data_IF_132284244755
#
_entry.id   IF_132284244755
#
_cell.length_a   1.000
_cell.length_b   1.000
_cell.length_c   1.000
_cell.angle_alpha   90.00
_cell.angle_beta   90.00
_cell.angle_gamma   90.00
#
_symmetry.space_group_name_H-M   'P 1'
#
loop_
_entity.id
_entity.type
_entity.pdbx_description
1 polymer ?
#
# COMPACT_ATOMS: atom_id res chain seq x y z
N UNK A 1 -4.68 -18.94 -10.38
CA UNK A 1 -4.43 -19.39 -9.08
C UNK A 1 -5.63 -19.30 -8.33
N UNK A 2 -6.26 -20.12 -7.49
CA UNK A 2 -7.12 -19.75 -7.16
C UNK A 2 -6.93 -19.84 -5.35
N UNK A 3 -7.29 -19.19 -4.52
CA UNK A 3 -6.73 -18.48 -2.86
C UNK A 3 -8.36 -19.04 -2.34
N UNK A 4 -7.93 -19.46 -0.89
CA UNK A 4 -9.09 -19.83 0.04
C UNK A 4 -9.77 -18.37 0.04
N UNK A 5 -10.53 -18.42 1.67
CA UNK A 5 -11.27 -17.28 2.00
C UNK A 5 -10.10 -16.55 2.93
N UNK A 6 -9.93 -15.42 3.00
CA UNK A 6 -9.01 -14.45 3.35
C UNK A 6 -9.55 -13.30 4.33
N UNK A 7 -9.05 -12.92 5.65
CA UNK A 7 -9.36 -12.27 6.58
C UNK A 7 -9.25 -10.33 5.76
N UNK A 8 -7.85 -10.50 4.74
CA UNK A 8 -7.41 -9.29 3.82
C UNK A 8 -6.72 -9.81 2.75
N UNK A 9 -6.85 -8.94 1.93
CA UNK A 9 -6.01 -9.26 0.52
C UNK A 9 -4.20 -9.47 0.75
N UNK A 10 -4.08 -9.10 1.48
CA UNK A 10 -2.50 -9.20 2.21
C UNK A 10 -2.28 -10.34 2.92
N UNK A 11 -3.45 -11.22 3.13
CA UNK A 11 -3.35 -12.68 3.60
C UNK A 11 -3.31 -13.40 2.24
N UNK A 12 -3.99 -13.13 1.36
CA UNK A 12 -3.85 -13.55 0.27
C UNK A 12 -2.84 -13.69 -0.89
N UNK A 13 -2.32 -12.87 -0.75
CA UNK A 13 -0.85 -12.53 -1.28
C UNK A 13 -0.01 -13.41 -0.83
N UNK A 14 -0.22 -13.37 0.60
CA UNK A 14 1.13 -14.31 1.19
C UNK A 14 0.52 -15.59 1.44
N UNK A 15 -0.58 -16.28 0.69
CA UNK A 15 -0.64 -17.72 0.73
C UNK A 15 0.03 -17.93 -1.27
N UNK A 16 -0.66 -17.27 -1.78
CA UNK A 16 0.45 -17.00 -3.00
C UNK A 16 1.62 -17.21 -3.09
N UNK A 17 1.96 -16.29 -2.37
CA UNK A 17 3.50 -16.26 -2.27
C UNK A 17 4.66 -17.68 -2.10
N UNK A 18 3.71 -18.45 -1.03
CA UNK A 18 4.30 -19.40 -0.61
C UNK A 18 4.68 -20.64 -1.54
N UNK A 19 4.14 -20.72 -2.79
CA UNK A 19 3.94 -21.08 -3.74
C UNK A 19 4.94 -20.62 -5.10
N UNK A 20 5.17 -19.46 -4.48
CA UNK A 20 6.21 -18.92 -5.66
C UNK A 20 7.84 -18.64 -5.25
N UNK A 21 8.27 -19.70 -6.10
CA UNK A 21 10.36 -18.96 -6.64
C UNK A 21 10.52 -17.97 -6.80
N UNK A 22 10.46 -16.88 -5.84
CA UNK A 22 11.40 -15.57 -6.17
C UNK A 22 11.54 -14.52 -4.80
N UNK A 23 12.34 -13.69 -5.03
CA UNK A 23 12.77 -13.16 -4.16
C UNK A 23 11.92 -11.77 -3.65
N UNK A 24 10.90 -11.27 -4.32
CA UNK A 24 10.32 -10.49 -4.52
C UNK A 24 8.84 -10.36 -4.63
N UNK A 25 7.76 -9.98 -4.32
CA UNK A 25 6.20 -9.98 -4.65
C UNK A 25 5.85 -8.62 -4.54
N UNK A 26 5.53 -8.37 -6.15
CA UNK A 26 5.13 -7.11 -5.98
C UNK A 26 3.22 -7.22 -6.79
N UNK A 27 2.53 -6.41 -5.42
CA UNK A 27 0.93 -6.89 -5.59
C UNK A 27 0.15 -5.65 -6.17
N UNK A 28 -0.22 -5.18 -7.38
CA UNK A 28 -0.96 -4.51 -7.80
C UNK A 28 -2.15 -4.93 -7.09
N UNK A 29 -3.19 -3.59 -6.70
CA UNK A 29 -4.57 -3.85 -6.54
C UNK A 29 -5.60 -3.93 -7.58
N UNK A 30 -6.20 -4.32 -8.07
CA UNK A 30 -7.14 -4.56 -9.17
C UNK A 30 -8.45 -3.34 -9.56
N UNK A 31 -8.41 -1.87 -8.55
CA UNK A 31 -9.21 -0.89 -8.35
C UNK A 31 -8.31 0.29 -8.86
N UNK A 32 -6.78 0.01 -9.32
CA UNK A 32 -6.03 0.90 -9.65
C UNK A 32 -5.54 1.24 -11.12
N UNK A 33 -6.69 1.57 -12.10
CA UNK A 33 -6.37 1.49 -13.49
C UNK A 33 -5.32 2.41 -14.13
N UNK A 34 -5.16 3.74 -13.04
CA UNK A 34 -4.31 4.66 -14.08
C UNK A 34 -2.62 4.05 -13.33
N UNK A 35 -2.76 3.00 -12.97
CA UNK A 35 -1.21 2.64 -13.24
C UNK A 35 -0.58 2.69 -14.27
N UNK A 36 0.70 3.34 -13.51
CA UNK A 36 1.61 2.87 -15.30
C UNK A 36 2.75 1.77 -15.30
N UNK A 37 2.84 1.56 -16.38
CA UNK A 37 4.07 0.34 -15.84
C UNK A 37 5.23 0.68 -15.27
N UNK A 38 5.63 1.88 -14.88
CA UNK A 38 7.03 1.86 -15.36
C UNK A 38 7.38 2.64 -13.98
N UNK A 39 5.67 2.91 -12.96
CA UNK A 39 6.03 2.81 -11.58
C UNK A 39 6.28 1.39 -10.72
N UNK A 40 5.77 0.56 -11.66
CA UNK A 40 6.27 -0.82 -11.04
C UNK A 40 7.55 -1.20 -11.43
N UNK A 41 8.01 -0.86 -12.55
CA UNK A 41 9.50 -1.38 -12.79
C UNK A 41 10.38 -0.49 -11.83
N UNK A 42 10.33 1.11 -11.43
CA UNK A 42 10.66 1.74 -10.89
C UNK A 42 10.45 1.15 -9.10
N UNK A 43 9.39 1.08 -8.42
CA UNK A 43 9.72 0.59 -7.02
C UNK A 43 10.15 -1.12 -6.98
N UNK A 44 9.97 -1.66 -8.12
CA UNK A 44 10.80 -3.23 -8.36
C UNK A 44 12.44 -2.61 -8.11
N UNK A 45 12.56 -1.74 -8.97
CA UNK A 45 14.12 -2.02 -9.03
C UNK A 45 15.06 -1.14 -7.83
N UNK A 46 14.09 -0.34 -6.95
CA UNK A 46 14.20 0.60 -6.11
C UNK A 46 14.06 -0.63 -4.86
N UNK A 47 13.23 -1.81 -4.89
CA UNK A 47 13.54 -2.55 -4.08
C UNK A 47 14.48 -3.20 -3.83
N UNK A 48 14.55 -3.59 -4.92
CA UNK A 48 15.57 -4.99 -4.66
C UNK A 48 17.22 -4.29 -4.68
N UNK A 49 17.40 -2.53 -5.47
CA UNK A 49 18.54 -1.95 -4.86
C UNK A 49 18.75 -2.13 -3.21
N UNK A 50 17.96 -1.81 -2.62
CA UNK A 50 17.90 -1.12 -1.62
C UNK A 50 17.24 -2.25 -0.21
N UNK A 51 17.36 -3.80 -0.88
CA UNK A 51 16.98 -4.68 0.06
C UNK A 51 16.07 -4.37 1.47
N UNK A 52 15.02 -3.69 0.20
CA UNK A 52 13.42 -3.13 1.20
C UNK A 52 12.49 -4.55 1.83
N UNK A 53 11.97 -4.60 2.91
CA UNK A 53 11.03 -5.39 3.46
C UNK A 53 10.03 -5.33 2.56
N UNK A 54 9.36 -4.02 3.06
CA UNK A 54 7.58 -3.73 2.17
C UNK A 54 7.93 -2.37 1.86
N UNK A 55 7.78 -2.06 0.42
CA UNK A 55 7.67 -0.80 -0.06
C UNK A 55 6.36 -0.56 -0.44
N UNK A 56 5.51 0.31 0.11
CA UNK A 56 4.38 1.12 -0.34
C UNK A 56 4.66 2.44 -1.14
N UNK A 57 3.84 2.20 -2.30
CA UNK A 57 3.64 3.01 -2.94
C UNK A 57 2.26 4.28 -2.27
N UNK A 58 3.61 5.58 -2.78
CA UNK A 58 2.57 7.09 -2.13
C UNK A 58 3.01 8.25 -2.73
N UNK A 59 2.03 9.33 -2.99
CA UNK A 59 2.11 10.55 -3.06
C UNK A 59 1.85 11.77 -1.89
N UNK A 60 2.53 12.84 -2.45
CA UNK A 60 1.47 14.06 -1.75
C UNK A 60 0.55 14.11 -1.32
N UNK A 61 0.29 14.61 0.00
CA UNK A 61 -1.46 14.57 0.55
C UNK A 61 -1.54 16.41 -0.53
N UNK A 62 -2.78 16.17 -1.03
CA UNK A 62 -3.14 17.46 -1.86
C UNK A 62 -4.27 18.09 -0.88
N UNK A 63 -4.73 19.12 -1.11
CA UNK A 63 -5.93 20.06 -0.53
C UNK A 63 -7.02 19.43 -0.29
N UNK A 64 -7.73 19.36 0.44
CA UNK A 64 -8.99 18.50 1.17
C UNK A 64 -8.85 17.10 1.08
N UNK A 65 -7.52 16.28 0.80
CA UNK A 65 -7.81 15.06 1.45
C UNK A 65 -7.39 14.65 2.74
N UNK A 66 -7.35 15.47 3.71
CA UNK A 66 -7.00 15.31 4.89
C UNK A 66 -8.35 14.73 5.97
N UNK A 67 -9.28 15.13 5.11
CA UNK A 67 -11.05 14.63 5.60
C UNK A 67 -11.57 13.86 4.81
N UNK A 68 -11.24 13.27 3.79
CA UNK A 68 -11.44 12.36 2.41
C UNK A 68 -10.94 10.70 3.69
N UNK A 69 -12.32 10.42 3.82
CA UNK A 69 -11.98 9.04 3.96
C UNK A 69 -11.78 7.82 3.52
N UNK A 70 -11.82 7.89 2.31
CA UNK A 70 -11.21 6.92 1.17
C UNK A 70 -9.78 7.11 0.82
N UNK A 71 -9.18 8.24 1.17
CA UNK A 71 -8.01 8.38 1.06
C UNK A 71 -6.95 7.98 2.36
N UNK A 72 -6.33 6.89 2.20
CA UNK A 72 -5.43 6.62 3.35
C UNK A 72 -4.40 7.46 3.66
N UNK A 73 -4.23 8.00 4.97
CA UNK A 73 -3.05 8.71 5.31
C UNK A 73 -2.02 7.66 6.06
N UNK A 74 -0.73 8.10 5.19
CA UNK A 74 0.45 7.61 5.81
C UNK A 74 1.37 8.26 7.20
N UNK A 75 1.78 8.22 8.14
CA UNK A 75 2.95 9.09 8.75
C UNK A 75 4.41 8.44 8.92
N UNK A 76 5.13 9.68 7.82
CA UNK A 76 6.74 8.87 7.83
C UNK A 76 7.49 9.56 9.26
N UNK A 77 7.93 8.97 9.69
CA UNK A 77 9.18 9.20 10.40
C UNK A 77 10.43 8.36 9.97
N UNK A 78 11.57 9.29 9.90
CA UNK A 78 12.91 8.93 9.60
C UNK A 78 12.90 8.10 8.43
N UNK A 79 12.11 8.65 7.54
CA UNK A 79 11.93 7.87 5.88
C UNK A 79 11.52 6.32 5.87
N UNK A 80 10.57 5.95 7.10
CA UNK A 80 9.79 4.94 7.30
C UNK A 80 7.98 5.08 7.59
N UNK A 81 6.94 4.31 7.42
CA UNK A 81 5.81 4.53 7.91
C UNK A 81 5.81 4.23 9.50
N UNK A 82 5.51 4.73 9.89
CA UNK A 82 5.16 4.81 11.83
C UNK A 82 3.52 4.61 12.15
N UNK A 83 2.41 5.15 11.16
CA UNK A 83 1.68 4.83 11.51
C UNK A 83 0.40 5.27 10.28
N UNK A 84 -0.96 4.57 10.36
CA UNK A 84 -1.61 4.80 9.33
C UNK A 84 -3.29 4.72 9.72
N UNK A 85 -3.68 6.03 9.14
CA UNK A 85 -5.07 6.09 9.37
C UNK A 85 -5.78 6.82 8.36
N UNK A 86 -7.32 6.83 8.29
CA UNK A 86 -8.08 7.42 7.76
C UNK A 86 -8.79 8.81 7.56
N UNK A 87 -9.12 8.76 8.93
CA UNK A 87 -9.33 9.65 9.72
C UNK A 87 -7.80 10.72 10.10
N UNK A 88 -7.96 12.00 10.14
CA UNK A 88 -6.78 12.62 11.04
C UNK A 88 -7.45 13.95 10.98
N UNK A 89 -6.99 14.55 11.90
CA UNK A 89 -7.48 16.00 12.50
C UNK A 89 -6.00 17.03 12.36
N UNK A 90 -5.09 16.59 12.06
CA UNK A 90 -3.69 17.28 12.56
C UNK A 90 -2.87 17.50 10.78
N UNK A 91 -3.13 18.26 10.14
CA UNK A 91 -1.78 18.37 9.03
C UNK A 91 -0.63 18.98 9.37
N UNK A 92 0.41 18.03 9.17
CA UNK A 92 1.79 17.99 9.17
C UNK A 92 2.60 17.62 7.91
N UNK A 93 4.12 17.63 7.66
CA UNK A 93 4.81 17.85 6.81
C UNK A 93 4.95 16.53 6.19
N UNK A 94 5.13 15.66 7.56
CA UNK A 94 5.53 13.96 7.47
C UNK A 94 4.26 13.09 7.04
N UNK A 95 2.76 13.70 6.69
CA UNK A 95 2.00 12.93 6.28
C UNK A 95 1.92 13.11 4.95
N UNK A 96 1.67 11.58 4.10
CA UNK A 96 1.87 11.23 2.73
C UNK A 96 0.21 10.79 2.73
N UNK A 97 -0.34 10.27 1.47
CA UNK A 97 -1.36 9.57 0.95
C UNK A 97 -0.37 8.19 0.72
N UNK A 98 -1.30 6.99 0.85
CA UNK A 98 -1.12 5.51 0.56
C UNK A 98 -1.63 5.41 -1.12
N UNK A 99 -0.89 4.98 -1.84
CA UNK A 99 -1.62 4.07 -3.46
C UNK A 99 -1.84 2.72 -3.26
N UNK A 100 -2.35 1.59 -3.71
CA UNK A 100 -2.43 0.73 -4.28
C UNK A 100 -1.02 -0.36 -4.57
N UNK A 101 -0.43 0.10 -4.85
CA UNK A 101 0.60 -0.73 -5.08
C UNK A 101 1.92 -0.76 -4.03
N UNK A 102 2.21 -2.46 -4.05
CA UNK A 102 2.94 -2.74 -2.78
C UNK A 102 4.54 -3.63 -3.69
N UNK A 103 5.53 -3.49 -2.68
CA UNK A 103 6.62 -4.71 -3.31
C UNK A 103 6.82 -5.27 -2.21
N UNK A 104 6.83 -6.78 -1.74
CA UNK A 104 7.48 -7.08 -0.40
C UNK A 104 8.66 -7.85 -0.69
N UNK A 105 9.56 -8.08 0.24
CA UNK A 105 10.58 -9.30 0.48
C UNK A 105 9.49 -10.48 0.35
N UNK A 106 10.11 -11.35 -0.66
CA UNK A 106 9.01 -12.81 -0.36
C UNK A 106 9.06 -13.06 1.07
N UNK A 107 9.95 -13.65 1.97
CA UNK A 107 9.75 -13.84 3.28
C UNK A 107 8.84 -12.98 4.03
N UNK A 108 8.65 -12.03 4.05
CA UNK A 108 8.20 -10.87 4.63
C UNK A 108 6.81 -10.97 4.39
N UNK A 109 6.10 -10.96 3.07
CA UNK A 109 4.84 -11.26 2.73
C UNK A 109 4.46 -12.59 2.93
N UNK A 110 5.07 -13.88 3.14
CA UNK A 110 4.86 -14.91 3.37
C UNK A 110 4.60 -15.47 5.44
N UNK A 111 5.64 -14.11 5.75
CA UNK A 111 5.39 -13.78 7.54
C UNK A 111 4.34 -13.53 8.29
N UNK A 112 3.49 -12.71 6.89
CA UNK A 112 2.27 -11.49 6.98
C UNK A 112 0.98 -12.84 8.13
N UNK A 113 0.54 -13.74 7.80
CA UNK A 113 0.20 -14.17 8.82
C UNK A 113 -0.12 -14.49 10.38
N UNK A 114 1.55 -14.67 10.46
CA UNK A 114 2.04 -14.67 11.89
C UNK A 114 1.88 -13.46 12.70
N UNK A 115 1.76 -12.08 11.67
CA UNK A 115 2.03 -10.71 12.65
C UNK A 115 0.62 -10.60 13.56
N UNK A 116 1.10 -9.73 14.22
CA UNK A 116 -0.48 -9.70 15.44
C UNK A 116 -1.32 -8.78 14.46
N UNK A 117 -2.35 -9.54 13.70
CA UNK A 117 -3.60 -8.79 13.30
C UNK A 117 -4.60 -7.87 13.95
N UNK A 118 -4.21 -7.81 15.24
CA UNK A 118 -5.40 -7.53 16.82
C UNK A 118 -5.90 -6.00 16.49
N UNK A 119 -4.57 -4.96 15.68
CA UNK A 119 -4.88 -3.47 15.10
C UNK A 119 -5.94 -3.59 13.92
N UNK A 120 -5.25 -4.48 12.97
CA UNK A 120 -6.09 -4.26 11.92
C UNK A 120 -7.32 -4.14 11.81
N UNK A 121 -8.31 -5.28 12.07
CA UNK A 121 -9.91 -4.86 12.93
C UNK A 121 -10.02 -3.83 13.39
N UNK A 122 -9.62 -2.90 14.24
CA UNK A 122 -9.80 -1.27 14.76
C UNK A 122 -9.89 -0.19 13.41
N UNK A 123 -8.50 -1.06 12.93
CA UNK A 123 -7.90 0.16 11.54
C UNK A 123 -8.85 -0.14 10.45
N UNK A 124 -9.86 -0.50 9.83
CA UNK A 124 -10.55 -0.35 9.13
C UNK A 124 -9.74 -1.27 7.74
N UNK A 125 -9.33 -2.29 7.86
CA UNK A 125 -8.68 -2.92 6.59
C UNK A 125 -7.16 -2.19 6.26
N UNK A 126 -6.53 -1.65 6.83
CA UNK A 126 -5.43 -1.03 6.84
C UNK A 126 -3.66 -2.07 7.34
N UNK A 127 -4.20 -3.13 6.21
CA UNK A 127 -3.44 -4.00 6.71
C UNK A 127 -1.68 -3.44 6.63
N UNK A 128 -1.32 -3.06 5.90
CA UNK A 128 -0.27 -2.52 6.15
C UNK A 128 0.55 -2.19 7.35
N UNK A 129 -0.47 -1.52 8.12
CA UNK A 129 -0.17 -1.75 9.97
C UNK A 129 0.55 -2.65 10.65
N UNK A 130 -0.16 -4.05 10.45
CA UNK A 130 0.26 -5.36 10.80
C UNK A 130 2.06 -5.47 10.14
N UNK A 131 2.78 -4.82 9.64
CA UNK A 131 4.38 -4.91 9.35
C UNK A 131 4.80 -3.94 10.10
N UNK A 132 4.19 -2.85 10.77
CA UNK A 132 5.02 -2.03 11.76
C UNK A 132 5.54 -1.98 12.40
N UNK A 133 6.74 -1.86 13.33
CA UNK A 133 7.26 -2.32 14.30
C UNK A 133 7.66 -3.94 14.30
N UNK A 134 7.43 -4.75 13.33
CA UNK A 134 8.83 -5.70 13.19
C UNK A 134 9.15 -5.65 11.64
N UNK A 135 8.82 -5.55 10.79
CA UNK A 135 9.42 -5.03 9.31
C UNK A 135 9.80 -3.45 9.21
N UNK A 136 10.34 -3.12 7.88
CA UNK A 136 10.88 -1.63 7.90
C UNK A 136 9.66 -1.51 6.69
N UNK A 137 8.45 -0.82 6.93
CA UNK A 137 7.79 -0.17 5.53
C UNK A 137 7.90 0.84 5.13
N UNK A 138 8.92 1.33 3.42
CA UNK A 138 8.97 2.33 3.18
C UNK A 138 8.19 2.84 2.34
N UNK A 139 8.36 4.18 2.14
CA UNK A 139 7.17 4.94 0.95
C UNK A 139 7.69 5.37 0.14
N UNK A 140 7.78 4.48 -0.90
CA UNK A 140 7.48 5.12 -2.21
C UNK A 140 7.14 6.19 -3.21
N UNK A 141 7.34 7.36 -3.61
CA UNK A 141 6.70 8.64 -3.97
C UNK A 141 7.09 8.65 -5.23
N UNK A 142 5.83 8.03 -5.89
CA UNK A 142 5.60 8.15 -7.38
C UNK A 142 6.00 9.23 -8.32
N UNK A 143 5.67 10.25 -7.62
CA UNK A 143 5.76 11.82 -7.72
C UNK A 143 4.25 11.97 -9.30
N UNK A 144 3.51 11.41 -9.42
CA UNK A 144 2.17 11.58 -9.07
C UNK A 144 1.51 12.81 -8.47
N UNK A 145 0.37 13.44 -9.48
CA UNK A 145 -1.00 13.83 -9.17
C UNK A 145 -2.07 13.25 -8.03
N UNK A 146 -2.90 13.76 -8.31
CA UNK A 146 -3.94 13.15 -7.21
C UNK A 146 -4.49 11.71 -8.43
N UNK A 147 -4.49 10.81 -8.11
CA UNK A 147 -4.91 9.50 -8.88
C UNK A 147 -5.94 9.30 -8.09
N UNK A 148 -7.21 8.36 -8.77
CA UNK A 148 -8.03 7.93 -7.47
C UNK A 148 -8.03 6.21 -8.58
N UNK A 149 -8.18 5.51 -6.97
CA UNK A 149 -8.97 4.07 -7.22
C UNK A 149 -9.85 4.02 -7.79
N UNK A 150 -10.57 2.32 -7.96
CA UNK A 150 -12.19 2.98 -7.87
C UNK A 150 -12.49 2.24 -6.89
N UNK A 151 -12.99 2.49 -6.20
CA UNK A 151 -13.66 2.23 -4.80
C UNK A 151 -15.05 2.20 -4.86
N UNK A 152 -15.92 3.22 -5.71
CA UNK A 152 -17.40 3.02 -6.07
C UNK A 152 -17.78 3.56 -7.25
N UNK A 153 -18.62 3.20 -7.98
CA UNK A 153 -19.32 3.52 -9.03
C UNK A 153 -18.94 4.68 -9.61
N UNK A 154 -18.96 5.79 -9.04
CA UNK A 154 -19.00 7.31 -9.07
C UNK A 154 -17.62 7.60 -9.81
N UNK A 155 -16.85 6.70 -9.03
CA UNK A 155 -15.00 6.97 -9.63
C UNK A 155 -15.05 6.13 -10.31
N UNK A 156 -15.75 5.53 -11.69
CA UNK A 156 -15.64 5.21 -12.88
C UNK A 156 -15.47 6.21 -13.88
N UNK A 157 -15.93 7.37 -13.78
CA UNK A 157 -16.23 8.36 -14.78
C UNK A 157 -14.95 9.00 -13.99
N UNK A 158 -14.72 9.69 -12.90
CA UNK A 158 -13.12 10.37 -12.91
C UNK A 158 -12.46 9.69 -13.58
N UNK A 159 -12.35 8.12 -13.47
CA UNK A 159 -10.89 7.23 -14.02
C UNK A 159 -11.17 7.48 -15.84
N UNK A 160 -12.42 7.64 -16.18
CA UNK A 160 -12.51 7.49 -17.96
C UNK A 160 -11.98 9.23 -18.16
N UNK A 161 -11.95 10.17 -17.75
CA UNK A 161 -11.76 11.73 -18.16
C UNK A 161 -10.31 11.98 -17.79
N UNK A 162 -9.39 10.12 -17.26
CA UNK A 162 -8.10 10.91 -16.96
C UNK A 162 -7.68 9.59 -18.53
N UNK A 163 -8.27 8.79 -18.73
CA UNK A 163 -7.66 7.50 -19.73
C UNK A 163 -7.77 8.30 -20.60
#
# INVERSE_FOLDING_TARGET
ITTGTHYTCTHRVAEVSENLKCDYVFNLQGDEPLTKPEWIDEMIEYGIDNEVDVLQSSRKLENGEIDDEDVVKMIVNNGKVVHMQRECDVVCDNIIVQLGLYLYKREVIIDFPNLDMTFVKYWKGLDTIGFIGKYDVIPYDLKCGKIRAVDRPSHIYEVEEEL
#
